data_IF_028418503282
#
_entry.id   IF_028418503282
#
_cell.length_a   1.000
_cell.length_b   1.000
_cell.length_c   1.000
_cell.angle_alpha   90.00
_cell.angle_beta   90.00
_cell.angle_gamma   90.00
#
_symmetry.space_group_name_H-M   'P 1'
#
loop_
_entity.id
_entity.type
_entity.pdbx_description
1 polymer ?
#
# COMPACT_ATOMS: atom_id res chain seq x y z
N UNK A 1 -11.95 -20.51 6.14
CA UNK A 1 -13.60 -21.63 5.51
C UNK A 1 -13.66 -23.01 4.15
N UNK A 2 -13.83 -24.05 4.68
CA UNK A 2 -14.03 -24.66 3.77
C UNK A 2 -15.21 -24.82 3.38
N UNK A 3 -16.00 -23.98 2.02
CA UNK A 3 -17.09 -24.30 1.59
C UNK A 3 -17.25 -26.56 1.39
N UNK A 4 -17.98 -27.29 1.91
CA UNK A 4 -18.57 -28.11 1.46
C UNK A 4 -19.83 -27.83 0.30
N UNK A 5 -19.68 -28.63 -0.85
CA UNK A 5 -20.41 -28.82 -1.90
C UNK A 5 -21.77 -28.90 -1.43
N UNK A 6 -22.65 -28.04 -1.47
CA UNK A 6 -24.50 -28.29 -1.09
C UNK A 6 -24.31 -29.65 -2.04
N UNK A 7 -25.08 -30.79 -1.51
CA UNK A 7 -25.11 -31.84 -2.24
C UNK A 7 -26.40 -31.80 -3.09
N UNK A 8 -26.81 -31.96 -4.17
CA UNK A 8 -27.63 -31.72 -5.19
C UNK A 8 -29.19 -32.49 -4.74
N UNK A 9 -29.45 -32.83 -3.81
CA UNK A 9 -30.74 -34.13 -3.45
C UNK A 9 -31.58 -33.23 -2.14
N UNK A 10 -31.63 -31.99 -1.68
CA UNK A 10 -32.93 -31.36 -0.69
C UNK A 10 -33.15 -30.18 -1.70
N UNK A 11 -34.16 -29.89 -2.30
CA UNK A 11 -35.23 -28.69 -2.66
C UNK A 11 -35.10 -28.13 -1.30
N UNK A 12 -33.65 -27.40 -1.72
CA UNK A 12 -33.75 -26.08 -1.14
C UNK A 12 -34.13 -24.57 -1.50
N UNK A 13 -35.08 -24.45 -0.74
CA UNK A 13 -35.51 -23.03 -1.43
C UNK A 13 -34.70 -21.75 -0.75
N UNK A 14 -34.37 -21.00 -2.21
CA UNK A 14 -33.42 -20.02 -1.81
C UNK A 14 -34.53 -18.59 -2.17
N UNK A 15 -34.46 -17.81 -1.03
CA UNK A 15 -35.34 -16.34 -0.84
C UNK A 15 -34.22 -15.43 -0.88
N UNK A 16 -34.68 -14.78 -2.12
CA UNK A 16 -34.27 -13.74 -2.28
C UNK A 16 -35.39 -12.21 -2.08
N UNK A 17 -35.02 -11.44 -1.26
CA UNK A 17 -35.57 -10.42 -0.64
C UNK A 17 -34.37 -9.14 -0.49
N UNK A 18 -35.07 -7.90 -1.43
CA UNK A 18 -34.49 -6.76 -1.18
C UNK A 18 -35.33 -5.42 -0.18
N UNK A 19 -34.88 -5.20 0.76
CA UNK A 19 -35.86 -4.23 1.45
C UNK A 19 -35.60 -2.74 0.85
N UNK A 20 -36.22 -2.34 -0.02
CA UNK A 20 -36.29 -1.27 -1.06
C UNK A 20 -35.64 0.16 0.11
N UNK A 21 -36.51 0.03 1.32
CA UNK A 21 -35.91 1.04 2.18
C UNK A 21 -34.85 1.37 2.66
N UNK A 22 -33.89 0.21 3.16
CA UNK A 22 -32.44 0.15 3.32
C UNK A 22 -31.45 -0.21 2.49
N UNK A 23 -31.89 -0.68 1.54
CA UNK A 23 -30.74 -1.30 0.37
C UNK A 23 -30.21 -2.68 0.64
N UNK A 24 -30.65 -3.16 1.44
CA UNK A 24 -30.22 -4.80 1.62
C UNK A 24 -30.81 -5.80 1.19
N UNK A 25 -30.04 -6.59 0.21
CA UNK A 25 -30.08 -7.76 -0.51
C UNK A 25 -30.18 -8.93 0.81
N UNK A 26 -31.17 -9.81 1.24
CA UNK A 26 -30.74 -10.62 1.90
C UNK A 26 -31.29 -11.54 0.90
N UNK A 27 -30.30 -13.11 1.31
CA UNK A 27 -30.25 -14.32 0.71
C UNK A 27 -30.91 -15.46 2.23
N UNK A 28 -31.80 -15.83 1.97
CA UNK A 28 -32.11 -16.73 3.06
C UNK A 28 -32.22 -18.73 2.51
N UNK A 29 -31.32 -18.93 2.77
CA UNK A 29 -31.10 -20.29 2.24
C UNK A 29 -31.70 -21.28 3.52
N UNK A 30 -32.80 -21.83 2.97
CA UNK A 30 -33.39 -22.73 4.06
C UNK A 30 -33.29 -24.56 4.04
N UNK A 31 -32.28 -24.13 4.24
CA UNK A 31 -31.55 -25.98 4.60
C UNK A 31 -31.08 -26.10 5.90
N UNK A 32 -32.33 -26.26 6.77
CA UNK A 32 -32.34 -27.01 8.29
C UNK A 32 -31.33 -26.21 9.43
N UNK A 33 -30.83 -25.06 8.92
CA UNK A 33 -30.40 -24.26 9.77
C UNK A 33 -30.22 -22.69 9.33
N UNK A 34 -31.32 -22.30 9.07
CA UNK A 34 -31.21 -21.00 8.60
C UNK A 34 -30.72 -20.06 9.03
N UNK A 35 -29.98 -20.27 7.88
CA UNK A 35 -28.80 -18.78 8.03
C UNK A 35 -29.12 -17.62 6.69
N UNK A 36 -28.88 -16.54 7.25
CA UNK A 36 -29.02 -15.32 6.63
C UNK A 36 -27.86 -14.58 6.01
N UNK A 37 -27.59 -14.27 4.89
CA UNK A 37 -26.71 -13.85 4.25
C UNK A 37 -26.62 -11.65 4.08
N UNK A 38 -26.08 -11.23 4.45
CA UNK A 38 -26.27 -9.76 4.58
C UNK A 38 -25.40 -9.05 3.50
N UNK A 39 -25.49 -8.09 2.57
CA UNK A 39 -24.42 -7.36 1.99
C UNK A 39 -24.20 -6.11 2.04
N UNK A 40 -25.43 -5.47 2.74
CA UNK A 40 -24.48 -4.00 3.55
C UNK A 40 -25.80 -4.16 4.90
N UNK A 41 -25.21 -3.54 5.71
CA UNK A 41 -26.05 -3.08 7.18
C UNK A 41 -26.83 -2.41 7.59
N UNK A 42 -27.82 -2.66 8.10
CA UNK A 42 -28.01 -2.58 9.43
C UNK A 42 -28.20 -3.41 10.38
N UNK A 43 -27.94 -3.45 11.48
CA UNK A 43 -27.63 -4.82 12.52
C UNK A 43 -28.77 -5.66 12.49
N UNK A 44 -27.71 -6.76 13.31
CA UNK A 44 -28.97 -8.31 13.58
C UNK A 44 -30.36 -8.05 13.61
N UNK A 45 -30.16 -7.16 15.14
CA UNK A 45 -31.73 -6.78 15.50
C UNK A 45 -32.69 -6.26 14.59
N UNK A 46 -32.09 -4.90 14.02
CA UNK A 46 -32.78 -4.05 12.80
C UNK A 46 -33.20 -5.35 11.70
N UNK A 47 -32.30 -6.32 11.50
CA UNK A 47 -32.89 -7.25 10.73
C UNK A 47 -33.72 -8.32 11.02
N UNK A 48 -33.84 -8.94 12.16
CA UNK A 48 -34.98 -9.61 12.96
C UNK A 48 -36.59 -8.73 12.69
N UNK A 49 -36.39 -7.35 12.99
CA UNK A 49 -37.61 -6.48 13.39
C UNK A 49 -38.26 -6.01 11.56
N UNK A 50 -37.30 -5.61 10.72
CA UNK A 50 -37.56 -5.47 9.25
C UNK A 50 -38.11 -6.44 8.56
N UNK A 51 -37.94 -7.92 8.91
CA UNK A 51 -38.44 -8.72 8.34
C UNK A 51 -39.69 -9.64 8.76
N UNK A 52 -40.10 -9.14 10.18
CA UNK A 52 -40.57 -10.25 10.84
C UNK A 52 -40.21 -11.38 11.12
N UNK A 53 -39.31 -11.50 11.13
CA UNK A 53 -38.86 -13.31 11.31
C UNK A 53 -37.96 -12.99 12.88
N UNK A 54 -39.27 -14.24 13.31
CA UNK A 54 -39.07 -14.45 15.07
C UNK A 54 -38.03 -15.69 15.09
N UNK A 55 -37.39 -16.05 13.99
CA UNK A 55 -36.67 -17.45 13.69
C UNK A 55 -35.40 -17.58 13.12
N UNK A 56 -34.84 -16.53 12.81
CA UNK A 56 -33.39 -16.60 12.15
C UNK A 56 -32.24 -17.01 13.44
N UNK A 57 -31.48 -17.51 13.42
CA UNK A 57 -30.45 -18.15 14.37
C UNK A 57 -29.64 -17.54 14.28
N UNK A 58 -28.67 -17.66 12.70
CA UNK A 58 -27.42 -17.06 12.64
C UNK A 58 -27.92 -16.49 11.30
N UNK A 59 -27.19 -15.04 11.76
CA UNK A 59 -26.77 -14.31 10.01
C UNK A 59 -25.48 -13.89 10.12
N UNK A 60 -24.96 -13.24 9.03
CA UNK A 60 -23.54 -13.35 8.71
C UNK A 60 -23.36 -12.79 7.17
N UNK A 61 -22.47 -11.71 7.95
CA UNK A 61 -22.12 -10.77 6.77
C UNK A 61 -21.11 -11.32 5.72
N UNK A 62 -21.67 -11.05 4.14
CA UNK A 62 -20.80 -11.75 3.34
C UNK A 62 -20.26 -10.90 2.20
N UNK A 63 -18.99 -10.63 1.94
CA UNK A 63 -18.61 -9.15 0.66
C UNK A 63 -19.82 -9.77 -0.53
N UNK A 64 -19.75 -8.79 -1.35
CA UNK A 64 -20.39 -8.93 -3.04
C UNK A 64 -19.52 -10.05 -3.40
N UNK A 65 -18.30 -10.58 -3.41
CA UNK A 65 -18.08 -11.82 -3.82
C UNK A 65 -17.80 -13.10 -3.05
N UNK A 66 -18.36 -13.00 -2.20
CA UNK A 66 -18.54 -14.68 -1.67
C UNK A 66 -20.52 -14.66 -1.99
N UNK A 67 -21.62 -13.67 -2.38
CA UNK A 67 -22.61 -13.16 -2.58
C UNK A 67 -22.91 -13.97 -3.82
N UNK A 68 -21.83 -13.53 -4.86
CA UNK A 68 -22.12 -13.38 -6.11
C UNK A 68 -21.59 -14.84 -6.59
N UNK A 69 -21.06 -15.76 -5.86
CA UNK A 69 -20.61 -17.08 -5.56
C UNK A 69 -21.23 -17.83 -5.20
N UNK A 70 -22.37 -17.23 -4.12
CA UNK A 70 -23.47 -18.33 -3.46
C UNK A 70 -24.34 -18.28 -4.14
N UNK A 71 -24.66 -17.13 -4.67
CA UNK A 71 -25.94 -17.23 -5.81
C UNK A 71 -25.60 -17.98 -7.66
N UNK A 72 -24.38 -18.09 -8.05
CA UNK A 72 -23.88 -18.74 -8.95
C UNK A 72 -24.10 -20.52 -8.11
N UNK A 73 -23.90 -20.89 -7.31
CA UNK A 73 -23.60 -22.30 -6.21
C UNK A 73 -25.26 -23.00 -6.20
N UNK A 74 -26.33 -21.87 -5.82
CA UNK A 74 -27.49 -21.83 -5.91
C UNK A 74 -28.40 -22.11 -7.37
N UNK A 75 -27.68 -21.64 -8.64
CA UNK A 75 -28.68 -21.81 -9.36
C UNK A 75 -29.89 -21.22 -9.82
N UNK A 76 -30.29 -20.00 -8.70
CA UNK A 76 -31.36 -19.26 -8.69
C UNK A 76 -31.13 -17.76 -10.13
N UNK A 77 -31.80 -17.92 -10.70
CA UNK A 77 -32.44 -17.71 -11.95
C UNK A 77 -33.15 -15.95 -11.39
N UNK A 78 -32.80 -15.23 -11.88
CA UNK A 78 -33.34 -13.35 -11.62
C UNK A 78 -34.58 -13.33 -12.68
N UNK A 79 -36.00 -12.85 -11.49
CA UNK A 79 -36.98 -13.00 -12.51
C UNK A 79 -37.66 -10.71 -11.79
N UNK A 80 -37.42 -10.76 -12.83
CA UNK A 80 -37.81 -9.22 -13.67
C UNK A 80 -38.72 -8.35 -12.38
N UNK A 81 -38.34 -7.35 -11.48
CA UNK A 81 -39.17 -6.63 -10.94
C UNK A 81 -39.04 -5.25 -11.96
N UNK A 82 -40.13 -4.19 -12.59
CA UNK A 82 -40.10 -3.25 -12.82
C UNK A 82 -40.14 -1.87 -11.94
N UNK A 83 -39.50 -1.09 -12.65
CA UNK A 83 -40.15 0.75 -12.11
C UNK A 83 -39.12 1.49 -10.75
N UNK A 84 -38.53 2.44 -11.59
CA UNK A 84 -38.11 3.33 -10.94
C UNK A 84 -38.43 4.25 -9.45
N UNK A 85 -37.08 4.68 -9.18
CA UNK A 85 -36.45 4.69 -7.78
C UNK A 85 -36.64 6.62 -7.83
N UNK A 86 -37.23 7.31 -7.32
CA UNK A 86 -37.11 8.68 -7.71
C UNK A 86 -36.18 9.13 -5.93
N UNK A 87 -35.88 10.07 -6.43
CA UNK A 87 -34.34 10.54 -5.40
C UNK A 87 -35.17 10.72 -3.37
N UNK A 88 -34.31 10.50 -3.06
CA UNK A 88 -34.07 10.68 -1.16
C UNK A 88 -32.54 10.65 -0.81
N UNK A 89 -31.85 11.29 -1.43
CA UNK A 89 -30.58 11.71 -1.20
C UNK A 89 -29.17 10.76 -0.99
N UNK A 90 -29.45 9.86 -1.43
CA UNK A 90 -28.20 8.73 -0.94
C UNK A 90 -27.46 8.11 -2.17
N UNK A 91 -28.19 8.77 -3.42
CA UNK A 91 -27.51 8.01 -4.68
C UNK A 91 -28.37 7.67 -5.78
N UNK A 92 -28.43 7.85 -7.01
CA UNK A 92 -29.43 6.98 -8.06
C UNK A 92 -28.53 5.94 -8.70
N UNK A 93 -28.99 5.02 -9.07
CA UNK A 93 -28.77 4.17 -10.33
C UNK A 93 -29.38 3.57 -11.58
N UNK A 94 -28.79 4.13 -12.68
CA UNK A 94 -29.87 3.85 -13.46
C UNK A 94 -29.59 3.11 -14.78
N UNK A 95 -30.27 1.89 -15.02
CA UNK A 95 -30.21 1.27 -15.38
C UNK A 95 -30.56 1.00 -17.30
N UNK A 96 -30.09 0.29 -18.17
CA UNK A 96 -30.55 1.21 -18.69
C UNK A 96 -31.37 -0.68 -20.45
N UNK A 97 -32.47 -1.19 -20.07
CA UNK A 97 -33.01 -2.09 -21.09
C UNK A 97 -32.54 -2.32 -21.89
N UNK A 98 -32.31 -1.33 -22.97
CA UNK A 98 -31.74 -1.65 -24.39
C UNK A 98 -30.60 -2.50 -24.42
N UNK A 99 -29.32 -2.27 -23.74
CA UNK A 99 -28.28 -2.68 -23.82
C UNK A 99 -27.69 -3.40 -22.96
N UNK A 100 -28.30 -3.90 -22.02
CA UNK A 100 -27.89 -4.54 -20.68
C UNK A 100 -26.78 -3.65 -20.10
N UNK A 101 -26.44 -2.85 -20.20
CA UNK A 101 -25.05 -2.00 -19.67
C UNK A 101 -25.88 -1.18 -18.39
N UNK A 102 -24.36 -1.17 -16.83
CA UNK A 102 -25.19 -0.44 -15.96
C UNK A 102 -23.98 1.06 -16.02
N UNK A 103 -24.28 1.88 -15.54
CA UNK A 103 -23.63 2.98 -15.35
C UNK A 103 -23.62 4.02 -14.09
N UNK A 104 -22.59 4.22 -13.25
CA UNK A 104 -22.35 4.40 -11.88
C UNK A 104 -22.08 5.72 -12.05
N UNK A 105 -23.23 7.18 -11.52
CA UNK A 105 -22.25 8.38 -11.47
C UNK A 105 -21.92 8.44 -9.47
N UNK A 106 -20.48 9.13 -9.84
CA UNK A 106 -20.34 8.91 -8.64
C UNK A 106 -20.54 10.63 -7.87
N UNK A 107 -20.71 10.19 -6.35
CA UNK A 107 -20.75 11.63 -5.92
C UNK A 107 -20.31 11.37 -4.12
N UNK A 108 -19.47 12.02 -3.69
CA UNK A 108 -18.38 12.00 -2.39
C UNK A 108 -18.66 11.13 -1.24
N UNK A 109 -16.99 11.13 -0.23
CA UNK A 109 -17.58 9.75 0.16
C UNK A 109 -17.16 10.42 1.83
N UNK A 110 -17.76 10.39 2.97
CA UNK A 110 -17.60 10.02 4.22
C UNK A 110 -16.75 8.46 4.63
N UNK A 111 -16.07 8.80 5.04
CA UNK A 111 -14.81 7.77 5.82
C UNK A 111 -15.73 6.48 6.37
N UNK A 112 -15.34 5.09 5.62
CA UNK A 112 -15.41 4.07 6.42
C UNK A 112 -14.20 3.58 6.66
N UNK A 113 -13.64 2.90 7.27
CA UNK A 113 -12.43 2.17 7.95
C UNK A 113 -12.90 0.69 7.74
N UNK A 114 -11.95 0.19 6.90
CA UNK A 114 -11.96 -1.42 6.71
C UNK A 114 -11.34 -1.69 7.78
N UNK A 115 -11.92 -2.56 8.67
CA UNK A 115 -11.66 -3.80 9.43
C UNK A 115 -10.79 -4.96 8.94
N UNK A 116 -9.53 -5.42 9.67
CA UNK A 116 -8.82 -6.39 8.99
C UNK A 116 -8.90 -7.37 9.37
N UNK A 117 -9.04 -8.66 8.75
CA UNK A 117 -9.34 -10.25 9.95
C UNK A 117 -8.18 -10.12 10.77
N UNK A 118 -8.39 -10.46 11.81
CA UNK A 118 -7.91 -10.66 12.98
C UNK A 118 -7.46 -12.43 13.09
N UNK A 119 -6.18 -12.60 13.25
CA UNK A 119 -5.78 -14.15 13.07
C UNK A 119 -6.42 -14.93 14.22
N UNK A 120 -6.03 -16.22 13.97
CA UNK A 120 -6.39 -17.02 15.26
C UNK A 120 -5.65 -17.27 15.99
N UNK A 121 -3.77 -16.85 15.74
CA UNK A 121 -3.31 -16.97 16.57
C UNK A 121 -2.39 -15.70 16.74
N UNK A 122 -2.02 -15.15 17.60
CA UNK A 122 -1.01 -13.42 17.76
C UNK A 122 0.26 -13.46 16.92
N UNK A 123 0.96 -12.98 15.84
CA UNK A 123 2.21 -12.78 15.64
C UNK A 123 3.26 -12.63 16.36
N UNK A 124 4.43 -13.28 16.30
CA UNK A 124 5.32 -13.51 17.18
C UNK A 124 6.63 -12.29 17.00
N UNK A 125 6.86 -10.98 17.62
CA UNK A 125 8.28 -10.36 17.49
C UNK A 125 9.09 -9.95 18.51
N UNK A 126 10.39 -10.59 18.17
CA UNK A 126 11.21 -10.19 18.99
C UNK A 126 11.75 -8.88 18.98
N UNK A 127 12.10 -8.24 19.32
CA UNK A 127 12.86 -6.92 19.96
C UNK A 127 14.17 -6.95 20.33
N UNK A 128 14.97 -6.61 19.52
CA UNK A 128 16.59 -6.28 19.88
C UNK A 128 16.98 -4.89 19.55
N UNK A 129 17.27 -4.63 20.93
CA UNK A 129 17.42 -3.05 21.39
C UNK A 129 18.40 -3.15 22.74
N UNK A 130 19.27 -2.61 22.87
CA UNK A 130 20.48 -2.52 23.77
C UNK A 130 19.81 -1.67 25.69
N UNK A 131 18.44 -0.71 25.08
CA UNK A 131 18.11 0.06 25.96
C UNK A 131 16.77 -1.01 26.43
N UNK A 132 17.33 -1.11 27.90
CA UNK A 132 15.67 -1.88 28.71
C UNK A 132 14.88 -0.83 28.60
N UNK A 133 14.97 0.38 28.33
CA UNK A 133 13.46 1.19 28.59
C UNK A 133 12.96 1.52 27.55
N UNK A 134 13.81 1.19 26.15
CA UNK A 134 13.28 1.19 24.99
C UNK A 134 12.73 -0.30 24.41
N UNK A 135 13.14 -1.33 25.14
CA UNK A 135 12.42 -2.83 24.91
C UNK A 135 11.30 -2.87 25.98
N UNK A 136 11.13 -2.03 26.93
CA UNK A 136 9.89 -2.17 28.12
C UNK A 136 8.89 -1.31 27.17
N UNK A 137 9.10 -0.19 26.40
CA UNK A 137 8.18 1.04 25.45
C UNK A 137 7.79 0.21 24.61
N UNK A 138 8.83 -0.76 23.88
CA UNK A 138 7.94 -1.07 22.17
C UNK A 138 7.03 -2.29 23.00
N UNK A 139 7.62 -2.88 23.94
CA UNK A 139 6.77 -3.96 24.42
C UNK A 139 5.49 -3.91 25.00
N UNK A 140 5.56 -2.61 25.48
CA UNK A 140 3.84 -2.14 25.85
C UNK A 140 3.00 -1.93 24.76
N UNK A 141 3.82 -1.13 23.75
CA UNK A 141 3.04 -0.75 22.51
C UNK A 141 2.59 -2.31 21.53
N UNK A 142 3.28 -2.95 21.51
CA UNK A 142 3.64 -3.95 20.39
C UNK A 142 2.74 -5.13 21.23
N UNK A 143 2.47 -5.02 22.60
CA UNK A 143 1.18 -6.13 23.05
C UNK A 143 -0.10 -5.78 23.65
N UNK A 144 -0.30 -3.98 22.93
CA UNK A 144 -1.24 -3.81 22.77
C UNK A 144 -2.33 -4.00 21.51
N UNK A 145 -1.60 -4.45 20.95
CA UNK A 145 -2.07 -5.04 19.71
C UNK A 145 -3.03 -6.60 19.69
N UNK A 146 -4.35 -6.75 18.86
CA UNK A 146 -4.59 -7.81 18.94
C UNK A 146 -4.55 -9.00 18.03
N UNK A 147 -3.47 -8.08 16.92
CA UNK A 147 -2.95 -9.00 16.56
C UNK A 147 -0.88 -9.33 16.25
N UNK A 148 -0.49 -8.77 17.15
CA UNK A 148 0.64 -8.85 17.72
C UNK A 148 0.89 -9.39 19.03
N UNK A 149 2.14 -9.97 19.01
CA UNK A 149 2.44 -10.18 20.70
C UNK A 149 4.25 -10.08 20.29
N UNK A 150 4.75 -9.95 21.40
CA UNK A 150 5.88 -9.54 21.86
C UNK A 150 6.59 -11.46 22.22
N UNK A 151 7.34 -12.20 21.85
CA UNK A 151 7.70 -13.42 22.20
C UNK A 151 9.07 -12.85 23.14
N UNK A 152 9.70 -12.35 22.75
CA UNK A 152 11.19 -12.34 23.47
C UNK A 152 11.71 -10.38 23.39
N UNK A 153 12.50 -10.77 24.18
CA UNK A 153 13.92 -9.40 24.34
C UNK A 153 15.16 -9.69 24.00
N UNK A 154 16.21 -9.25 23.20
CA UNK A 154 17.53 -9.44 23.28
C UNK A 154 18.09 -7.66 23.34
N UNK A 155 19.44 -7.74 23.99
CA UNK A 155 20.40 -6.33 24.40
C UNK A 155 20.89 -6.38 23.38
N UNK A 156 21.29 -7.78 22.53
CA UNK A 156 22.69 -7.74 21.82
C UNK A 156 22.40 -9.01 20.78
N UNK A 157 22.65 -8.63 19.66
CA UNK A 157 23.37 -9.54 18.51
C UNK A 157 23.19 -11.41 18.47
N UNK A 158 24.35 -11.82 19.83
CA UNK A 158 24.46 -13.21 19.97
C UNK A 158 22.89 -13.29 20.40
N UNK A 159 22.65 -12.53 21.60
CA UNK A 159 21.17 -13.31 22.44
C UNK A 159 19.85 -13.29 21.06
N UNK A 160 20.13 -12.30 20.06
CA UNK A 160 19.10 -12.52 18.93
C UNK A 160 19.31 -13.53 18.30
N UNK A 161 20.40 -13.93 17.72
CA UNK A 161 20.66 -15.47 17.37
C UNK A 161 20.01 -16.32 17.97
N UNK A 162 20.25 -16.53 19.05
CA UNK A 162 19.91 -17.56 20.17
C UNK A 162 18.41 -17.79 20.02
N UNK A 163 17.53 -17.03 20.33
CA UNK A 163 16.62 -16.90 20.15
C UNK A 163 15.25 -17.06 19.15
N UNK A 164 16.28 -16.39 17.93
CA UNK A 164 15.45 -16.36 16.52
C UNK A 164 16.01 -18.30 16.20
N UNK A 165 16.53 -18.73 16.42
CA UNK A 165 16.97 -20.40 16.36
C UNK A 165 15.88 -20.88 16.86
N UNK A 166 15.70 -20.85 18.11
CA UNK A 166 14.68 -21.82 19.03
C UNK A 166 13.44 -21.52 19.14
N UNK A 167 13.19 -20.25 18.83
CA UNK A 167 11.94 -19.73 19.03
C UNK A 167 11.14 -19.49 17.80
N UNK A 168 11.73 -18.68 16.45
CA UNK A 168 11.00 -19.05 15.51
C UNK A 168 10.15 -17.40 15.04
N UNK A 169 10.50 -15.93 15.19
CA UNK A 169 9.78 -15.40 15.15
C UNK A 169 8.91 -14.91 13.77
N UNK A 170 7.79 -14.41 14.15
CA UNK A 170 7.25 -13.63 12.82
C UNK A 170 7.89 -12.26 12.02
N UNK A 171 8.46 -11.58 13.02
CA UNK A 171 8.58 -10.13 13.08
C UNK A 171 9.81 -9.82 13.65
N UNK A 172 11.05 -9.25 13.62
CA UNK A 172 12.15 -8.74 14.16
C UNK A 172 12.18 -7.15 14.10
N UNK A 173 12.06 -6.30 15.54
CA UNK A 173 12.30 -4.74 15.39
C UNK A 173 13.67 -4.52 15.47
N UNK A 174 14.74 -4.12 15.15
CA UNK A 174 16.68 -4.11 14.97
C UNK A 174 16.38 -2.45 15.31
N UNK A 175 17.28 -2.28 16.62
CA UNK A 175 18.19 -1.50 16.77
C UNK A 175 19.50 -1.28 15.85
N UNK A 176 19.59 -0.07 15.47
CA UNK A 176 20.84 0.18 14.53
C UNK A 176 22.34 0.18 15.48
N UNK A 177 22.11 1.03 16.95
CA UNK A 177 23.47 0.88 18.06
C UNK A 177 23.29 -0.12 18.97
N UNK A 178 23.72 -1.47 19.14
CA UNK A 178 23.95 -2.13 20.07
C UNK A 178 25.14 -2.62 19.85
N UNK A 179 25.33 -3.24 21.50
CA UNK A 179 26.86 -3.48 21.41
C UNK A 179 27.61 -4.83 20.98
N UNK A 180 28.80 -5.47 20.62
CA UNK A 180 29.17 -6.37 19.77
C UNK A 180 29.30 -6.36 18.33
N UNK A 181 28.15 -5.66 17.60
CA UNK A 181 28.00 -5.40 16.52
C UNK A 181 27.34 -4.68 16.07
N UNK A 182 26.79 -3.29 15.22
CA UNK A 182 25.58 -2.77 15.01
C UNK A 182 24.61 -3.23 14.63
N UNK A 183 23.54 -2.64 14.36
CA UNK A 183 22.10 -4.30 13.94
C UNK A 183 22.61 -3.70 12.26
N UNK A 184 22.87 -2.75 11.78
CA UNK A 184 22.93 -2.96 9.98
C UNK A 184 24.22 -4.19 9.87
N UNK A 185 24.75 -4.42 10.46
CA UNK A 185 26.25 -5.59 10.37
C UNK A 185 25.43 -6.65 10.43
N UNK A 186 24.33 -6.76 12.01
CA UNK A 186 23.86 -7.82 12.13
C UNK A 186 22.71 -8.26 10.94
N UNK A 187 22.20 -7.17 10.39
CA UNK A 187 21.20 -7.41 9.18
C UNK A 187 21.93 -8.14 8.27
N UNK A 188 23.01 -7.40 7.69
CA UNK A 188 24.02 -8.06 6.42
C UNK A 188 24.75 -9.56 6.98
N UNK A 189 24.95 -9.91 8.10
CA UNK A 189 25.82 -11.14 8.10
C UNK A 189 24.59 -12.03 8.86
N UNK A 190 24.14 -11.95 8.97
CA UNK A 190 22.64 -12.72 9.45
C UNK A 190 21.59 -13.12 9.55
N UNK A 191 20.49 -11.82 9.48
CA UNK A 191 19.20 -12.00 9.19
C UNK A 191 18.91 -11.84 7.24
N UNK A 192 20.08 -10.96 6.93
CA UNK A 192 19.42 -11.44 5.35
C UNK A 192 19.40 -12.63 4.73
N UNK A 193 19.62 -13.85 4.73
CA UNK A 193 19.19 -14.93 4.20
C UNK A 193 18.20 -15.53 5.29
N UNK A 194 17.47 -14.91 6.17
CA UNK A 194 16.23 -15.69 6.97
C UNK A 194 14.87 -15.81 6.72
N UNK A 195 14.30 -14.81 5.53
CA UNK A 195 13.32 -14.84 4.93
C UNK A 195 12.69 -14.04 5.87
N UNK A 196 13.04 -13.62 7.02
CA UNK A 196 12.21 -12.58 8.34
C UNK A 196 12.56 -11.50 8.13
N UNK A 197 10.99 -11.17 8.04
CA UNK A 197 10.71 -9.53 7.94
C UNK A 197 11.14 -8.80 9.22
N UNK A 198 12.34 -7.58 8.77
CA UNK A 198 12.90 -6.57 10.12
C UNK A 198 12.48 -5.45 9.40
N UNK A 199 12.47 -4.88 10.95
CA UNK A 199 11.70 -3.22 11.02
C UNK A 199 12.82 -2.47 11.58
N UNK A 200 13.66 -1.41 11.71
CA UNK A 200 15.07 -0.82 12.01
C UNK A 200 14.03 0.10 12.79
N UNK A 201 14.57 0.23 14.11
CA UNK A 201 14.05 1.25 15.16
C UNK A 201 15.47 2.15 14.91
N UNK A 202 14.86 3.38 15.07
CA UNK A 202 16.06 4.20 15.05
C UNK A 202 15.09 5.78 15.32
N UNK A 203 16.35 6.36 15.99
CA UNK A 203 16.37 7.73 16.05
C UNK A 203 16.23 8.90 14.95
N UNK A 204 15.41 9.56 14.82
CA UNK A 204 15.36 10.40 13.96
C UNK A 204 16.36 11.67 13.53
N UNK A 205 17.38 11.38 13.42
CA UNK A 205 18.34 12.76 13.42
C UNK A 205 19.38 12.49 11.97
N UNK A 206 20.10 13.46 11.96
CA UNK A 206 20.82 13.58 10.47
C UNK A 206 21.81 12.34 10.24
N UNK A 207 22.77 12.60 11.29
CA UNK A 207 23.62 11.36 11.55
C UNK A 207 23.06 9.80 11.53
N UNK A 208 21.94 9.79 11.59
CA UNK A 208 21.13 8.34 11.46
C UNK A 208 21.11 7.87 9.69
N UNK A 209 20.75 8.64 9.14
CA UNK A 209 20.20 8.38 8.04
C UNK A 209 20.84 7.88 7.18
N UNK A 210 22.36 7.59 6.93
CA UNK A 210 22.93 6.69 6.25
C UNK A 210 22.83 5.33 6.73
N UNK A 211 22.83 4.91 7.75
CA UNK A 211 22.72 3.78 8.45
C UNK A 211 21.38 3.10 8.50
N UNK A 212 20.93 4.03 8.64
CA UNK A 212 18.98 3.73 8.44
C UNK A 212 18.96 3.33 6.95
N UNK A 213 19.08 4.23 5.55
CA UNK A 213 19.18 4.31 4.70
C UNK A 213 20.32 2.44 4.24
N UNK A 214 20.89 2.18 4.55
CA UNK A 214 22.18 1.18 4.33
C UNK A 214 21.26 -0.33 4.60
N UNK A 215 20.70 -0.16 5.91
CA UNK A 215 19.77 -0.71 6.62
C UNK A 215 18.12 -1.45 5.48
N UNK A 216 17.89 -0.80 5.18
CA UNK A 216 17.00 -0.46 3.97
C UNK A 216 17.75 -1.62 2.34
N UNK A 217 18.62 -0.99 2.31
CA UNK A 217 18.94 -1.17 1.20
C UNK A 217 19.53 -3.17 1.29
N UNK A 218 19.88 -3.21 2.71
CA UNK A 218 20.39 -4.54 3.03
C UNK A 218 19.41 -5.60 3.09
N UNK A 219 18.37 -5.69 3.27
CA UNK A 219 16.82 -5.99 3.19
C UNK A 219 15.90 -5.79 4.61
N UNK A 220 16.45 -4.73 5.27
CA UNK A 220 15.50 -3.92 5.98
C UNK A 220 13.99 -3.86 5.39
N UNK A 221 12.73 -3.88 6.14
CA UNK A 221 11.56 -4.11 4.83
C UNK A 221 11.02 -2.44 5.22
N UNK A 222 11.28 -1.71 6.44
CA UNK A 222 10.77 -0.38 6.85
C UNK A 222 12.10 0.01 7.85
N UNK A 223 11.46 1.38 8.36
CA UNK A 223 12.07 1.99 9.73
C UNK A 223 10.95 2.38 10.34
N UNK A 224 11.29 2.38 11.82
CA UNK A 224 9.91 3.40 12.74
C UNK A 224 11.16 4.12 13.81
N UNK A 225 10.54 5.42 13.78
CA UNK A 225 11.10 6.32 15.29
C UNK A 225 11.15 5.42 16.29
N UNK A 226 12.37 5.59 17.40
CA UNK A 226 12.45 5.07 18.68
C UNK A 226 11.10 5.93 19.17
N UNK A 227 9.94 5.30 20.15
CA UNK A 227 9.24 5.95 20.75
C UNK A 227 10.28 6.60 22.27
N UNK A 228 10.02 7.91 22.30
CA UNK A 228 10.05 8.24 23.91
C UNK A 228 8.70 8.39 24.69
N UNK A 229 9.10 8.49 25.80
CA UNK A 229 7.82 8.63 27.22
C UNK A 229 6.69 9.63 26.74
N UNK A 230 7.38 10.81 26.17
CA UNK A 230 6.81 11.86 25.93
C UNK A 230 5.86 11.63 24.54
N UNK A 231 5.95 11.02 23.85
CA UNK A 231 5.70 10.83 22.74
C UNK A 231 4.80 9.49 22.09
N UNK A 232 4.68 8.66 23.23
CA UNK A 232 4.07 7.03 23.00
C UNK A 232 2.29 7.43 22.59
N UNK A 233 1.83 8.40 23.43
CA UNK A 233 0.56 8.59 22.33
C UNK A 233 0.38 8.48 21.09
N UNK A 234 0.80 9.25 20.66
CA UNK A 234 1.02 9.93 19.45
C UNK A 234 2.34 8.78 18.20
N UNK A 235 3.10 7.77 18.78
CA UNK A 235 4.06 7.27 17.81
C UNK A 235 3.26 5.65 17.78
N UNK A 236 2.74 5.27 18.84
CA UNK A 236 2.78 3.80 19.43
C UNK A 236 1.94 3.44 18.09
N UNK A 237 0.63 4.39 17.57
CA UNK A 237 -0.69 3.63 16.38
C UNK A 237 0.23 3.94 15.34
N UNK A 238 1.42 4.55 14.77
CA UNK A 238 2.04 4.39 13.26
C UNK A 238 2.58 3.09 13.79
N UNK A 239 3.53 2.81 14.60
CA UNK A 239 4.58 2.13 14.81
C UNK A 239 3.53 0.80 14.77
N UNK A 240 2.25 0.45 15.65
CA UNK A 240 1.73 -0.79 15.50
C UNK A 240 1.29 -0.78 13.85
N UNK A 241 0.71 -0.05 13.18
CA UNK A 241 0.34 0.34 12.20
C UNK A 241 0.69 -0.73 10.64
N UNK A 242 2.31 0.19 11.04
CA UNK A 242 3.32 -0.49 10.26
C UNK A 242 3.75 -1.94 10.42
N UNK A 243 3.95 -2.04 12.07
CA UNK A 243 4.93 -3.50 12.17
C UNK A 243 2.90 -4.73 11.53
N UNK A 244 1.91 -4.72 11.83
CA UNK A 244 1.04 -5.33 11.65
C UNK A 244 0.96 -5.20 10.23
N UNK A 245 0.94 -4.46 9.25
CA UNK A 245 1.15 -4.31 8.11
C UNK A 245 1.91 -5.43 7.13
N UNK A 246 3.42 -4.91 8.06
CA UNK A 246 4.48 -6.16 7.19
C UNK A 246 4.32 -7.51 7.91
N UNK A 247 3.96 -7.67 8.94
CA UNK A 247 3.70 -8.85 9.87
C UNK A 247 2.47 -9.69 8.72
N UNK A 248 1.18 -9.37 8.21
CA UNK A 248 0.25 -9.13 7.84
C UNK A 248 0.94 -10.13 6.18
N UNK A 249 1.82 -9.56 5.86
CA UNK A 249 2.33 -10.03 4.71
C UNK A 249 2.79 -11.78 5.27
N UNK A 250 2.05 -12.99 4.77
CA UNK A 250 2.76 -14.26 4.15
C UNK A 250 4.49 -14.29 3.58
N UNK A 251 5.44 -13.96 4.55
CA UNK A 251 6.70 -14.41 3.77
C UNK A 251 7.01 -15.24 3.53
N UNK A 252 5.72 -16.49 3.04
CA UNK A 252 6.02 -17.65 2.59
C UNK A 252 6.17 -17.57 1.69
N UNK A 253 7.55 -17.60 0.73
CA UNK A 253 7.98 -18.35 -0.12
C UNK A 253 8.21 -17.19 -1.51
N UNK A 254 8.65 -15.80 -1.43
CA UNK A 254 9.41 -15.68 -2.59
C UNK A 254 11.03 -15.83 -2.50
N UNK A 255 11.44 -16.66 -2.76
CA UNK A 255 13.15 -16.16 -3.25
C UNK A 255 12.95 -15.61 -3.85
N UNK A 256 13.75 -14.23 -3.93
CA UNK A 256 14.41 -13.56 -4.95
C UNK A 256 14.84 -13.96 -6.11
N UNK A 257 14.05 -14.40 -7.63
CA UNK A 257 14.49 -15.27 -8.62
C UNK A 257 14.54 -13.66 -9.29
N UNK A 258 15.62 -12.82 -9.21
CA UNK A 258 16.26 -12.03 -10.02
C UNK A 258 16.76 -13.04 -11.35
N UNK A 259 15.39 -13.29 -12.37
CA UNK A 259 15.58 -13.13 -13.74
C UNK A 259 16.37 -12.21 -13.97
N UNK A 260 17.54 -11.48 -14.31
CA UNK A 260 17.69 -10.64 -15.20
C UNK A 260 17.08 -10.51 -16.51
N UNK A 261 16.17 -9.37 -16.02
CA UNK A 261 14.84 -9.65 -17.06
C UNK A 261 15.80 -8.26 -17.98
N UNK A 262 16.78 -8.27 -19.10
CA UNK A 262 17.34 -7.15 -20.34
C UNK A 262 16.07 -6.22 -20.03
N UNK A 263 16.66 -5.16 -19.74
CA UNK A 263 15.42 -3.67 -19.43
C UNK A 263 16.28 -3.00 -21.02
N UNK A 264 15.47 -2.85 -21.73
CA UNK A 264 15.75 -2.25 -22.87
C UNK A 264 16.19 -0.61 -22.95
N UNK A 265 16.89 -0.22 -23.61
CA UNK A 265 17.19 1.51 -23.89
C UNK A 265 15.91 2.18 -24.20
N UNK A 266 15.99 3.45 -23.22
CA UNK A 266 15.47 4.45 -23.86
C UNK A 266 15.00 4.87 -25.30
N UNK A 267 14.58 4.72 -26.30
CA UNK A 267 14.73 5.00 -27.91
C UNK A 267 14.64 6.72 -27.37
N UNK A 268 14.07 7.71 -27.16
CA UNK A 268 14.00 9.03 -26.10
C UNK A 268 13.64 9.10 -24.76
N UNK A 269 14.75 10.38 -24.49
CA UNK A 269 14.85 10.94 -23.34
C UNK A 269 13.93 11.97 -22.95
N UNK A 270 13.09 12.41 -24.00
CA UNK A 270 11.85 13.15 -23.96
C UNK A 270 10.87 13.03 -23.14
N UNK A 271 10.02 13.89 -22.65
CA UNK A 271 8.92 13.65 -21.07
C UNK A 271 9.51 13.57 -19.97
N UNK A 272 8.91 12.71 -19.03
CA UNK A 272 8.60 13.01 -17.39
C UNK A 272 8.22 11.56 -16.85
N UNK A 273 9.48 11.05 -15.73
CA UNK A 273 8.56 9.63 -15.02
C UNK A 273 8.18 10.10 -13.74
N UNK A 274 7.28 10.39 -13.45
CA UNK A 274 6.88 10.67 -11.91
C UNK A 274 6.43 9.02 -10.86
N UNK A 275 7.33 9.17 -9.88
CA UNK A 275 7.01 8.02 -8.33
C UNK A 275 6.71 8.12 -7.52
N UNK A 276 5.62 7.68 -6.69
CA UNK A 276 4.77 8.14 -5.43
C UNK A 276 5.36 6.41 -4.73
N UNK A 277 5.54 6.77 -3.44
CA UNK A 277 5.88 5.31 -2.41
C UNK A 277 6.02 5.87 -1.18
N UNK A 278 6.20 4.64 0.04
CA UNK A 278 6.12 5.20 1.24
C UNK A 278 6.53 3.66 1.79
N UNK A 279 5.93 3.60 2.94
CA UNK A 279 6.57 2.09 3.83
C UNK A 279 6.93 0.64 3.03
N UNK A 280 8.48 0.63 2.69
CA UNK A 280 8.97 -0.32 1.61
C UNK A 280 9.37 0.24 0.38
N UNK A 281 9.09 1.14 0.02
CA UNK A 281 9.15 2.30 -1.10
C UNK A 281 10.81 2.36 -1.42
N UNK A 282 11.51 2.69 -0.31
CA UNK A 282 13.38 2.67 -0.34
C UNK A 282 13.42 1.97 -1.53
N UNK A 283 13.69 0.33 -0.83
CA UNK A 283 14.08 -0.78 -1.51
C UNK A 283 13.34 -1.06 -2.98
N UNK A 284 12.03 -0.73 -2.81
CA UNK A 284 11.69 -0.70 -4.49
C UNK A 284 12.12 0.30 -5.07
N UNK A 285 11.96 1.51 -4.74
CA UNK A 285 12.91 2.57 -5.50
C UNK A 285 14.94 2.27 -5.81
N UNK A 286 15.20 1.45 -5.07
CA UNK A 286 16.47 1.01 -5.69
C UNK A 286 16.32 -0.01 -6.67
N UNK A 287 15.27 -0.59 -6.37
CA UNK A 287 15.55 -1.91 -7.44
C UNK A 287 14.89 -1.46 -8.72
N UNK A 288 14.42 -0.07 -8.55
CA UNK A 288 13.80 0.19 -9.91
C UNK A 288 14.88 0.81 -10.33
N UNK A 289 15.41 1.69 -10.08
CA UNK A 289 16.52 3.02 -10.09
C UNK A 289 17.73 1.93 -10.53
N UNK A 290 18.05 0.99 -9.70
CA UNK A 290 19.23 0.02 -10.46
C UNK A 290 19.34 -0.73 -11.64
N UNK A 291 17.97 -0.89 -11.85
CA UNK A 291 17.90 -1.87 -13.19
C UNK A 291 17.54 -1.00 -14.47
N UNK A 292 17.45 0.27 -14.33
CA UNK A 292 17.63 1.21 -15.24
C UNK A 292 18.39 1.45 -16.43
N UNK A 293 18.72 1.53 -17.63
CA UNK A 293 19.58 1.90 -18.59
C UNK A 293 20.54 3.33 -18.39
N UNK A 294 21.88 3.63 -18.65
CA UNK A 294 22.72 4.94 -18.14
C UNK A 294 22.08 6.22 -18.45
N UNK A 295 21.28 5.79 -19.67
CA UNK A 295 20.46 7.42 -20.22
C UNK A 295 19.18 7.28 -19.72
N UNK A 296 18.40 7.95 -19.06
CA UNK A 296 17.30 7.95 -18.60
C UNK A 296 16.73 9.23 -19.15
N UNK A 297 15.57 9.47 -19.43
CA UNK A 297 14.24 10.61 -19.08
C UNK A 297 14.48 11.35 -17.40
N UNK A 298 13.75 12.83 -17.45
CA UNK A 298 14.14 13.19 -15.90
C UNK A 298 12.84 12.49 -15.43
N UNK A 299 13.38 12.08 -14.05
CA UNK A 299 12.37 11.24 -13.20
C UNK A 299 12.28 12.07 -11.75
N UNK A 300 10.77 12.53 -11.48
CA UNK A 300 10.37 12.79 -10.26
C UNK A 300 10.22 11.79 -9.35
N UNK A 301 10.15 11.99 -7.61
CA UNK A 301 10.26 10.57 -6.88
C UNK A 301 9.90 11.78 -5.74
N UNK A 302 8.43 11.24 -5.15
CA UNK A 302 7.94 11.33 -3.49
C UNK A 302 8.03 9.94 -2.77
N UNK A 303 9.02 9.96 -1.87
CA UNK A 303 8.85 8.86 -1.05
C UNK A 303 8.68 9.40 0.23
N UNK A 304 7.70 8.98 0.87
CA UNK A 304 7.08 9.09 2.22
C UNK A 304 8.16 9.30 3.43
N UNK A 305 8.78 10.29 4.20
CA UNK A 305 10.28 10.16 4.46
C UNK A 305 10.34 11.47 5.37
N UNK A 306 10.95 11.06 6.86
CA UNK A 306 11.55 12.48 7.35
C UNK A 306 12.09 13.14 6.39
N UNK A 307 12.25 14.14 7.14
CA UNK A 307 13.49 16.03 6.31
C UNK A 307 14.53 15.05 6.14
N UNK A 308 14.84 14.71 7.72
CA UNK A 308 16.39 14.20 7.96
C UNK A 308 16.90 13.33 7.07
N UNK A 309 16.13 12.35 6.74
CA UNK A 309 16.66 11.71 5.57
C UNK A 309 16.14 10.88 4.21
N UNK A 310 15.77 12.26 3.55
CA UNK A 310 15.53 12.28 2.44
C UNK A 310 16.62 12.25 1.72
N UNK A 311 17.59 13.55 1.81
CA UNK A 311 18.80 13.57 1.52
C UNK A 311 19.61 11.82 1.44
N UNK A 312 19.84 11.52 2.61
CA UNK A 312 20.81 10.48 2.57
C UNK A 312 20.25 9.21 1.64
N UNK A 313 18.92 9.26 1.68
CA UNK A 313 18.22 8.41 0.43
C UNK A 313 18.56 8.61 -0.59
N UNK A 314 18.62 10.06 -1.76
CA UNK A 314 19.30 10.02 -2.93
C UNK A 314 20.97 10.17 -2.65
N UNK A 315 21.23 10.76 -1.66
CA UNK A 315 23.05 9.66 -2.00
C UNK A 315 22.80 8.49 -2.22
N UNK A 316 22.55 8.02 -1.10
CA UNK A 316 22.78 6.30 -1.01
C UNK A 316 22.16 5.75 -2.50
N UNK A 317 21.03 6.19 -2.86
CA UNK A 317 20.67 6.06 -4.61
C UNK A 317 21.69 6.44 -5.45
N UNK A 318 22.02 7.60 -5.52
CA UNK A 318 23.17 8.14 -6.42
C UNK A 318 24.40 7.43 -6.66
N UNK A 319 25.42 6.68 -5.38
CA UNK A 319 25.98 6.07 -5.11
C UNK A 319 25.86 4.74 -5.83
N UNK A 320 24.84 4.30 -6.17
CA UNK A 320 24.08 2.51 -6.53
C UNK A 320 23.62 2.92 -8.27
N UNK A 321 23.38 4.14 -9.07
CA UNK A 321 22.95 4.55 -10.16
C UNK A 321 24.16 4.90 -11.26
N UNK A 322 24.22 4.89 -12.15
CA UNK A 322 24.83 5.51 -13.04
C UNK A 322 24.58 6.67 -13.99
N UNK A 323 23.59 7.21 -13.48
CA UNK A 323 22.85 8.58 -13.44
C UNK A 323 22.81 8.93 -12.47
N UNK A 324 22.58 10.78 -12.20
CA UNK A 324 22.88 11.23 -10.86
C UNK A 324 20.97 11.20 -9.99
N UNK A 325 21.17 11.34 -8.92
CA UNK A 325 20.24 10.90 -8.32
C UNK A 325 20.26 12.31 -6.76
N UNK A 326 19.47 13.12 -6.70
CA UNK A 326 19.68 14.08 -5.67
C UNK A 326 18.16 14.62 -4.78
N UNK A 327 18.27 15.12 -3.59
CA UNK A 327 17.39 15.91 -3.02
C UNK A 327 16.80 17.05 -3.86
N UNK A 328 16.01 17.03 -4.21
CA UNK A 328 15.27 17.96 -5.06
C UNK A 328 15.44 19.44 -4.53
N UNK A 329 16.36 20.44 -5.05
CA UNK A 329 16.24 22.61 -4.71
C UNK A 329 15.22 22.78 -5.12
N UNK A 330 14.62 23.88 -4.39
CA UNK A 330 13.58 24.99 -5.24
C UNK A 330 14.23 25.59 -6.83
N UNK A 331 13.68 25.24 -7.63
CA UNK A 331 14.40 25.84 -8.81
C UNK A 331 14.98 24.84 -9.65
N UNK A 332 15.75 24.16 -8.95
CA UNK A 332 16.23 22.99 -9.81
C UNK A 332 15.65 22.49 -11.60
N UNK A 333 16.59 23.06 -12.67
CA UNK A 333 15.58 22.87 -13.76
C UNK A 333 15.89 21.71 -13.91
N UNK A 334 14.68 20.53 -14.28
CA UNK A 334 14.26 19.86 -14.38
C UNK A 334 15.41 19.14 -15.73
N UNK A 335 16.33 17.71 -15.50
CA UNK A 335 17.14 17.75 -16.52
C UNK A 335 16.91 15.98 -16.80
N UNK A 336 17.52 15.74 -18.33
CA UNK A 336 17.92 14.15 -18.48
C UNK A 336 19.22 13.62 -17.48
N UNK A 337 18.78 12.58 -17.15
CA UNK A 337 19.86 11.63 -16.77
C UNK A 337 20.27 12.11 -15.17
N UNK A 338 18.91 12.47 -14.25
CA UNK A 338 18.34 13.06 -13.30
C UNK A 338 17.46 12.45 -12.56
N UNK A 339 17.34 12.34 -11.25
CA UNK A 339 16.55 11.93 -10.56
C UNK A 339 16.18 12.63 -9.35
N UNK A 340 15.01 13.48 -8.85
CA UNK A 340 14.63 14.25 -7.62
C UNK A 340 14.39 13.90 -6.97
N UNK A 341 14.35 13.70 -5.91
CA UNK A 341 13.56 12.81 -4.26
C UNK A 341 12.91 14.02 -4.03
N UNK A 342 12.13 14.21 -3.27
CA UNK A 342 11.14 15.05 -3.08
C UNK A 342 11.81 15.65 -1.17
N UNK A 343 12.14 16.58 -0.93
CA UNK A 343 12.86 16.70 0.18
C UNK A 343 11.70 16.86 1.39
N UNK A 344 11.97 15.89 2.52
CA UNK A 344 10.90 15.86 3.79
C UNK A 344 10.93 16.84 3.96
N UNK A 345 9.47 17.35 4.97
CA UNK A 345 9.15 18.71 5.49
C UNK A 345 8.65 19.72 4.25
N UNK A 346 8.64 19.54 2.97
CA UNK A 346 8.00 20.36 1.63
C UNK A 346 7.26 19.78 1.29
N UNK A 347 6.21 20.09 0.37
CA UNK A 347 6.08 19.70 -0.70
C UNK A 347 6.46 20.25 -1.90
N UNK A 348 6.65 19.12 -2.85
CA UNK A 348 7.64 19.09 -4.19
C UNK A 348 6.44 19.13 -5.23
N UNK A 349 5.98 20.23 -6.43
CA UNK A 349 5.70 20.41 -7.62
C UNK A 349 6.84 20.54 -8.48
N UNK A 350 5.96 20.10 -10.20
CA UNK A 350 6.75 20.25 -11.32
C UNK A 350 6.05 21.95 -11.64
N UNK A 351 6.63 22.70 -12.13
CA UNK A 351 5.83 23.43 -13.35
C UNK A 351 7.02 24.10 -14.50
N UNK A 352 6.15 24.70 -15.31
CA UNK A 352 6.79 24.90 -16.86
C UNK A 352 6.64 26.63 -16.59
N UNK A 353 8.16 27.29 -16.78
CA UNK A 353 8.67 28.70 -16.76
C UNK A 353 8.70 28.93 -18.49
N UNK A 354 8.36 29.12 -19.53
CA UNK A 354 8.65 28.83 -20.91
C UNK A 354 8.94 27.75 -21.64
N UNK A 355 9.73 27.38 -22.08
CA UNK A 355 9.99 25.84 -22.28
C UNK A 355 11.22 25.30 -21.30
N UNK A 356 11.31 25.60 -20.17
CA UNK A 356 12.21 25.40 -19.13
C UNK A 356 11.05 24.79 -18.15
N UNK A 357 11.14 22.97 -17.46
CA UNK A 357 10.48 22.72 -16.48
C UNK A 357 11.59 22.75 -15.24
N UNK A 358 10.72 23.10 -14.39
CA UNK A 358 11.19 23.79 -13.15
C UNK A 358 10.68 22.48 -11.59
N UNK A 359 11.36 22.92 -10.70
CA UNK A 359 11.12 22.09 -9.49
C UNK A 359 10.63 22.91 -8.41
N UNK A 360 9.45 23.25 -8.01
CA UNK A 360 8.90 24.54 -7.07
C UNK A 360 9.08 23.41 -5.63
N UNK A 361 9.61 23.90 -4.82
CA UNK A 361 9.50 23.84 -3.28
C UNK A 361 8.33 24.66 -2.66
N UNK A 362 7.63 23.47 -1.90
CA UNK A 362 6.46 24.88 -1.21
C UNK A 362 6.54 24.79 0.47
N UNK A 363 6.52 25.66 1.03
CA UNK A 363 5.60 25.19 2.65
C UNK A 363 4.59 25.25 2.75
N UNK A 364 3.65 24.78 1.56
CA UNK A 364 2.16 24.41 1.69
C UNK A 364 1.30 23.27 2.60
N UNK A 365 0.19 23.20 3.54
CA UNK A 365 0.01 22.26 4.26
C UNK A 365 -0.09 21.47 3.70
N UNK A 366 0.04 20.18 4.77
CA UNK A 366 0.85 18.24 4.62
C UNK A 366 -1.26 18.01 3.71
N UNK A 367 -1.04 17.49 2.42
CA UNK A 367 -2.00 16.88 1.89
C UNK A 367 -1.72 14.96 2.18
N UNK A 368 -3.40 14.67 2.67
CA UNK A 368 -3.09 13.36 2.69
C UNK A 368 -2.42 13.37 4.23
N UNK A 369 -2.23 14.41 5.11
CA UNK A 369 -1.42 14.18 6.32
C UNK A 369 0.13 14.03 6.09
N UNK A 370 0.58 13.93 4.69
CA UNK A 370 1.73 13.72 4.20
C UNK A 370 2.55 15.69 3.51
N UNK A 371 4.02 15.27 4.11
CA UNK A 371 4.69 16.58 3.33
C UNK A 371 6.16 15.83 3.05
N UNK A 372 6.19 15.29 2.36
CA UNK A 372 6.02 15.73 0.65
C UNK A 372 4.42 14.35 0.61
N UNK A 373 4.02 14.94 -0.13
CA UNK A 373 2.68 14.40 -0.59
C UNK A 373 2.36 13.95 -2.01
N UNK A 374 2.28 12.89 -2.85
CA UNK A 374 2.11 12.36 -3.67
C UNK A 374 1.45 12.62 -4.89
N UNK A 375 0.22 13.44 -4.07
CA UNK A 375 -1.00 13.38 -4.84
C UNK A 375 -0.45 15.17 -5.14
N UNK A 376 0.04 15.79 -4.34
CA UNK A 376 0.46 17.43 -4.82
C UNK A 376 1.32 17.61 -5.83
N UNK A 377 2.36 16.25 -5.86
CA UNK A 377 3.62 15.94 -7.12
C UNK A 377 2.48 15.82 -8.52
N UNK A 378 1.85 14.75 -8.11
CA UNK A 378 1.21 14.38 -9.42
C UNK A 378 0.40 15.10 -10.23
N UNK A 379 -0.87 16.00 -9.21
CA UNK A 379 -1.61 17.10 -9.60
C UNK A 379 -0.57 18.32 -10.39
N UNK A 380 0.06 18.17 -10.12
CA UNK A 380 1.07 19.51 -10.51
C UNK A 380 1.08 18.96 -12.26
N UNK A 381 1.82 17.84 -12.51
CA UNK A 381 2.01 17.49 -13.43
C UNK A 381 1.37 18.45 -14.87
N UNK A 382 -0.03 17.80 -15.02
CA UNK A 382 -1.03 18.29 -16.24
C UNK A 382 -0.87 19.47 -17.10
N UNK A 383 -0.42 20.30 -16.09
CA UNK A 383 -0.23 22.00 -16.14
C UNK A 383 1.39 22.06 -17.19
N UNK A 384 2.03 21.31 -17.32
CA UNK A 384 3.27 20.93 -18.21
C UNK A 384 2.62 21.05 -19.47
N UNK A 385 1.78 20.30 -19.66
CA UNK A 385 1.48 19.96 -21.18
C UNK A 385 2.37 18.99 -21.97
N UNK A 386 3.13 17.79 -20.95
CA UNK A 386 4.23 17.30 -21.64
C UNK A 386 3.33 15.74 -22.43
N UNK A 387 4.18 15.57 -23.48
CA UNK A 387 3.50 14.81 -24.84
C UNK A 387 3.31 13.29 -24.08
N UNK A 388 4.93 12.50 -23.28
CA UNK A 388 5.09 11.79 -23.03
C UNK A 388 5.44 11.76 -21.07
N UNK A 389 4.42 11.16 -20.66
CA UNK A 389 4.62 11.22 -18.92
C UNK A 389 4.13 9.10 -18.58
N UNK A 390 5.16 9.06 -17.99
CA UNK A 390 4.54 7.42 -17.05
C UNK A 390 4.65 7.89 -15.71
N UNK A 391 3.53 7.72 -15.36
CA UNK A 391 3.60 8.07 -13.59
C UNK A 391 3.23 6.52 -12.95
N UNK A 392 4.11 6.16 -11.86
CA UNK A 392 3.72 4.68 -10.93
C UNK A 392 3.49 5.28 -9.76
N UNK A 393 2.88 4.03 -8.32
CA UNK A 393 2.63 4.08 -7.55
C UNK A 393 3.04 3.07 -6.55
N UNK A 394 3.43 2.98 -6.01
CA UNK A 394 4.18 1.62 -5.45
C UNK A 394 3.91 1.52 -4.20
N UNK A 395 4.45 0.59 -3.55
CA UNK A 395 4.40 -0.16 -2.02
C UNK A 395 3.98 1.08 -1.14
N UNK A 396 3.42 1.09 -0.63
CA UNK A 396 3.28 1.90 1.03
C UNK A 396 1.68 1.88 1.43
N UNK A 397 1.07 2.26 2.67
CA UNK A 397 0.31 2.72 3.19
C UNK A 397 -0.40 3.76 3.15
N UNK A 398 -1.97 3.70 2.77
CA UNK A 398 -2.78 4.81 3.01
C UNK A 398 -3.40 4.96 1.53
N UNK A 399 -3.65 6.17 1.14
CA UNK A 399 -4.09 6.41 0.10
C UNK A 399 -3.85 7.43 -1.16
N UNK A 400 -2.55 8.50 -0.22
CA UNK A 400 -1.63 9.46 -1.06
C UNK A 400 -1.53 9.03 -2.52
N UNK A 401 -1.29 9.38 -3.16
CA UNK A 401 -1.21 9.60 -4.69
C UNK A 401 -2.03 9.14 -5.69
N UNK A 402 -3.10 8.20 -4.94
CA UNK A 402 -4.38 7.47 -5.66
C UNK A 402 -5.00 8.28 -6.12
N UNK A 403 -5.57 9.45 -6.07
CA UNK A 403 -6.00 10.74 -6.79
C UNK A 403 -5.27 11.48 -8.00
N UNK A 404 -4.47 11.69 -7.08
CA UNK A 404 -3.53 12.23 -8.04
C UNK A 404 -2.63 11.44 -9.43
N UNK A 405 -2.84 10.07 -9.13
CA UNK A 405 -2.35 9.12 -10.47
C UNK A 405 -3.88 9.12 -10.89
N UNK A 406 -5.05 9.23 -10.48
CA UNK A 406 -5.91 9.31 -11.52
C UNK A 406 -6.18 10.51 -12.32
N UNK A 407 -5.83 11.43 -11.73
CA UNK A 407 -5.99 12.58 -12.48
C UNK A 407 -4.61 12.58 -14.22
N UNK A 408 -3.81 12.36 -13.79
CA UNK A 408 -3.04 11.76 -14.87
C UNK A 408 -3.52 11.20 -15.25
N UNK A 409 -4.02 10.08 -15.24
CA UNK A 409 -4.80 8.86 -15.83
C UNK A 409 -5.72 10.01 -17.26
N UNK A 410 -6.39 10.25 -16.28
CA UNK A 410 -7.29 11.90 -17.01
C UNK A 410 -7.02 12.53 -17.92
N UNK A 411 -5.43 12.98 -17.66
CA UNK A 411 -4.63 13.91 -18.66
C UNK A 411 -4.29 13.16 -19.82
N UNK A 412 -4.58 11.56 -20.30
CA UNK A 412 -4.27 10.72 -20.99
C UNK A 412 -2.96 10.58 -20.91
N UNK A 413 -1.77 10.42 -19.68
CA UNK A 413 -1.03 9.67 -18.99
C UNK A 413 -0.83 8.53 -18.58
N UNK A 414 0.38 7.55 -19.02
CA UNK A 414 0.58 6.50 -18.51
C UNK A 414 0.95 6.22 -16.78
N UNK A 415 0.03 5.26 -16.81
CA UNK A 415 -0.74 4.81 -14.78
C UNK A 415 -0.04 4.31 -14.65
N UNK A 416 0.70 3.32 -13.77
CA UNK A 416 1.05 2.10 -13.44
C UNK A 416 0.99 2.04 -11.87
N UNK A 417 0.81 1.09 -11.31
CA UNK A 417 0.57 -0.10 -10.07
C UNK A 417 1.41 -0.26 -9.52
N UNK A 418 2.08 -0.84 -8.51
CA UNK A 418 2.99 -1.95 -8.05
C UNK A 418 1.78 -3.24 -7.84
N UNK A 419 2.20 -4.57 -7.74
CA UNK A 419 1.17 -5.17 -7.87
C UNK A 419 1.27 -5.62 -5.97
N UNK A 420 -0.02 -6.83 -5.80
CA UNK A 420 0.11 -7.20 -4.15
C UNK A 420 1.47 -8.19 -3.83
N UNK A 421 1.58 -8.58 -4.71
CA UNK A 421 2.71 -10.19 -4.71
C UNK A 421 3.90 -9.07 -4.34
N UNK A 422 4.29 -8.12 -4.91
CA UNK A 422 5.80 -7.78 -4.32
C UNK A 422 5.43 -6.40 -3.78
N UNK A 423 4.57 -6.02 -3.04
CA UNK A 423 4.17 -5.33 -1.97
C UNK A 423 4.93 -5.14 -1.11
N UNK A 424 5.46 -4.49 -0.20
CA UNK A 424 6.00 -4.31 1.19
C UNK A 424 4.27 -4.79 2.15
N UNK A 425 3.54 -3.21 1.90
CA UNK A 425 2.58 -3.00 1.81
C UNK A 425 1.78 -2.36 0.75
N UNK A 426 0.49 -3.39 0.45
CA UNK A 426 -0.24 -3.16 -0.45
C UNK A 426 -1.31 -1.86 0.18
N UNK A 427 -1.11 -0.81 -0.10
CA UNK A 427 -1.70 0.34 0.65
C UNK A 427 -2.13 0.88 -0.51
N UNK A 428 -1.26 2.22 -0.92
CA UNK A 428 -1.41 3.41 -1.88
C UNK A 428 -1.86 2.40 -3.30
N UNK A 429 -0.88 1.27 -3.93
CA UNK A 429 -1.15 0.53 -4.99
C UNK A 429 -2.77 0.23 -5.17
N UNK A 430 -3.07 -0.58 -3.86
CA UNK A 430 -4.93 -0.54 -3.71
C UNK A 430 -5.92 0.44 -3.79
N UNK A 431 -5.46 1.50 -3.22
CA UNK A 431 -6.34 2.68 -3.16
C UNK A 431 -6.55 3.31 -4.63
N UNK A 432 -4.91 3.59 -5.86
CA UNK A 432 -5.11 3.91 -6.84
C UNK A 432 -6.10 2.92 -7.86
N UNK A 433 -5.72 1.27 -7.79
CA UNK A 433 -6.17 0.31 -8.57
C UNK A 433 -8.07 0.61 -8.09
N UNK A 434 -8.28 0.18 -6.98
CA UNK A 434 -9.83 0.56 -6.35
C UNK A 434 -10.72 1.92 -7.59
N UNK A 435 -9.77 2.68 -7.58
CA UNK A 435 -10.26 3.99 -8.08
C UNK A 435 -9.99 3.76 -9.89
N UNK A 436 -9.67 3.39 -10.45
CA UNK A 436 -9.45 2.82 -11.53
C UNK A 436 -8.29 4.43 -11.94
N UNK A 437 -7.37 4.55 -11.05
CA UNK A 437 -6.38 5.79 -11.06
C UNK A 437 -4.82 4.40 -12.49
N UNK A 438 -5.08 3.56 -12.20
CA UNK A 438 -3.81 2.82 -12.40
C UNK A 438 -4.24 1.95 -13.73
N UNK A 439 -3.89 2.45 -15.46
CA UNK A 439 -4.23 1.05 -16.23
C UNK A 439 -3.29 -0.25 -15.87
N UNK A 440 -2.61 -0.53 -15.57
CA UNK A 440 -1.79 -1.28 -14.98
C UNK A 440 -1.54 -2.04 -13.85
N UNK A 441 -1.62 -3.05 -13.02
CA UNK A 441 -1.06 -3.51 -11.86
C UNK A 441 0.33 -4.39 -12.73
N UNK A 442 1.71 -3.96 -12.10
CA UNK A 442 3.06 -4.22 -12.46
C UNK A 442 3.70 -5.13 -11.45
N UNK A 443 4.64 -6.21 -11.09
CA UNK A 443 5.42 -7.12 -10.39
C UNK A 443 6.54 -5.74 -10.44
N UNK A 444 6.92 -6.07 -9.13
CA UNK A 444 8.18 -4.87 -9.32
C UNK A 444 9.56 -5.08 -9.94
N UNK A 445 9.63 -6.65 -9.82
CA UNK A 445 10.97 -7.02 -10.67
C UNK A 445 10.48 -6.66 -12.31
N UNK A 446 9.34 -6.16 -12.97
CA UNK A 446 9.01 -5.80 -14.42
C UNK A 446 8.98 -4.64 -14.31
N UNK A 447 8.76 -3.19 -13.22
CA UNK A 447 8.56 -1.93 -13.24
C UNK A 447 9.10 -1.41 -14.11
N UNK A 448 10.33 -1.04 -14.27
CA UNK A 448 11.32 -0.53 -14.90
C UNK A 448 11.27 -0.93 -16.38
N UNK A 449 11.32 -2.36 -16.38
CA UNK A 449 10.77 -2.42 -17.88
C UNK A 449 9.60 -1.99 -18.57
N UNK A 450 8.65 -2.28 -17.90
CA UNK A 450 7.39 -1.66 -18.30
C UNK A 450 7.49 -0.37 -18.51
N UNK A 451 8.02 0.43 -17.74
CA UNK A 451 8.11 1.88 -17.28
C UNK A 451 8.47 2.66 -18.57
N UNK A 452 10.17 1.69 -18.90
CA UNK A 452 10.71 1.91 -20.61
C UNK A 452 10.22 1.69 -21.61
N UNK A 453 9.13 1.05 -21.64
CA UNK A 453 8.13 0.22 -22.71
C UNK A 453 7.21 1.35 -22.88
N UNK A 454 6.48 1.97 -21.80
CA UNK A 454 5.66 2.86 -22.08
C UNK A 454 6.40 4.00 -22.47
N UNK A 455 7.03 4.35 -22.16
CA UNK A 455 8.25 5.86 -22.52
C UNK A 455 8.43 5.53 -23.99
N UNK A 456 8.60 3.97 -24.50
CA UNK A 456 9.59 4.29 -25.78
C UNK A 456 8.06 4.34 -26.80
N UNK A 457 6.98 3.91 -26.61
CA UNK A 457 5.57 3.81 -26.62
C UNK A 457 5.08 5.31 -27.77
N UNK A 458 5.32 6.05 -26.60
CA UNK A 458 4.52 7.02 -26.86
C UNK A 458 5.05 8.74 -27.39
N UNK A 459 6.47 8.66 -27.91
CA UNK A 459 7.42 8.93 -28.70
C UNK A 459 7.08 9.34 -30.13
N UNK A 460 6.20 8.32 -30.74
CA UNK A 460 5.97 8.23 -31.79
C UNK A 460 4.43 8.67 -32.45
N UNK A 461 3.85 9.61 -31.85
CA UNK A 461 2.33 9.89 -31.81
C UNK A 461 2.14 11.04 -32.62
#
# INVERSE_FOLDING_TARGET
MSIKKLSSNSQSEVRISLDQSSGVLLLLLEDNKRECFLLRSPTLDECKKLLKLKDVKNARYVGSEVCLRLLKATGAEWTNFEREVVDNGAGSVIYCPSSGKVKIKKLERENIEVERPVPTKKKKVLIVDDSSTIQKLLTKIINSSEFLEVAGVADRPSAAKEFIEKEAPDLVTLDIHMPEMNGVEFLKQYLGDKNLPVVVVSSVSVAEGPLVMEALSNGALSYVQKPSLDKVSTLAGDILNQLEAIASKNTSGTKKQTTSISVQDFKTTDGLVAIGSSTGGTSALQEILTSLPKEIPPIVIVQHIPAVFSKALAERLDSLCPFHVKEAEDGDKIAKNTVYIAPGGFQMKVAKHGSIKKIILTDDPPVNRFKPSVDYLFNSIPSLKETNVVASILTGMGKDGAKGLLTLKESGYVTLAQDEESCVVFGMPREALKIGAAELAVPLSNMSKVIVQKMNKTSHS
#
